data_IF_673635475337
#
_entry.id   IF_673635475337
#
_cell.length_a   1.000
_cell.length_b   1.000
_cell.length_c   1.000
_cell.angle_alpha   90.00
_cell.angle_beta   90.00
_cell.angle_gamma   90.00
#
_symmetry.space_group_name_H-M   'P 1'
#
loop_
_entity.id
_entity.type
_entity.pdbx_description
1 polymer ?
#
# COMPACT_ATOMS: atom_id res chain seq x y z
N UNK A 1 -22.93 30.97 -27.80
CA UNK A 1 -21.26 30.32 -27.74
C UNK A 1 -20.32 30.31 -26.81
N UNK A 2 -20.13 31.77 -26.31
CA UNK A 2 -19.12 32.21 -25.25
C UNK A 2 -19.54 31.91 -23.90
N UNK A 3 -21.09 32.32 -23.41
CA UNK A 3 -21.03 31.86 -22.61
C UNK A 3 -21.11 30.02 -21.99
N UNK A 4 -21.86 29.23 -23.09
CA UNK A 4 -21.77 27.69 -23.10
C UNK A 4 -20.13 27.20 -22.88
N UNK A 5 -19.03 28.07 -23.36
CA UNK A 5 -18.11 27.86 -23.61
C UNK A 5 -18.01 28.04 -21.80
N UNK A 6 -17.71 29.60 -21.16
CA UNK A 6 -17.58 29.53 -19.70
C UNK A 6 -18.19 28.94 -18.58
N UNK A 7 -19.31 27.96 -19.49
CA UNK A 7 -20.07 27.20 -18.41
C UNK A 7 -19.33 25.99 -18.22
N UNK A 8 -18.93 25.47 -19.45
CA UNK A 8 -18.26 23.99 -19.30
C UNK A 8 -16.90 23.77 -18.95
N UNK A 9 -16.10 25.25 -19.00
CA UNK A 9 -14.58 25.57 -18.41
C UNK A 9 -14.73 25.32 -16.64
N UNK A 10 -15.79 26.09 -16.27
CA UNK A 10 -16.18 26.42 -14.92
C UNK A 10 -16.74 24.61 -14.07
N UNK A 11 -17.25 24.48 -15.23
CA UNK A 11 -17.80 22.56 -14.88
C UNK A 11 -16.56 21.85 -14.26
N UNK A 12 -15.44 22.00 -15.76
CA UNK A 12 -14.65 21.45 -15.94
C UNK A 12 -13.39 21.06 -14.53
N UNK A 13 -13.90 22.41 -14.59
CA UNK A 13 -12.70 23.23 -12.97
C UNK A 13 -13.00 22.51 -12.09
N UNK A 14 -14.44 22.87 -11.74
CA UNK A 14 -15.17 22.20 -10.70
C UNK A 14 -14.78 20.78 -10.37
N UNK A 15 -15.14 19.66 -11.60
CA UNK A 15 -15.07 18.50 -11.55
C UNK A 15 -13.32 18.16 -11.53
N UNK A 16 -12.53 18.87 -11.94
CA UNK A 16 -10.59 18.59 -12.07
C UNK A 16 -10.21 18.53 -10.27
N UNK A 17 -11.31 19.81 -9.60
CA UNK A 17 -10.49 19.69 -7.97
C UNK A 17 -11.06 18.88 -7.11
N UNK A 18 -12.49 18.02 -7.46
CA UNK A 18 -13.40 17.11 -7.17
C UNK A 18 -12.17 16.29 -7.11
N UNK A 19 -11.76 15.84 -8.55
CA UNK A 19 -10.77 14.78 -8.70
C UNK A 19 -9.18 14.63 -7.82
N UNK A 20 -8.82 15.45 -7.58
CA UNK A 20 -7.91 15.81 -7.23
C UNK A 20 -7.81 15.55 -5.67
N UNK A 21 -9.02 16.37 -4.89
CA UNK A 21 -9.41 16.12 -3.58
C UNK A 21 -9.65 14.63 -3.23
N UNK A 22 -10.73 13.77 -4.19
CA UNK A 22 -10.57 12.21 -4.41
C UNK A 22 -8.88 11.62 -4.09
N UNK A 23 -8.12 12.48 -5.09
CA UNK A 23 -6.81 11.30 -5.41
C UNK A 23 -6.08 11.91 -4.15
N UNK A 24 -6.41 12.86 -3.43
CA UNK A 24 -5.59 12.81 -2.08
C UNK A 24 -6.09 12.29 -1.07
N UNK A 25 -7.48 11.80 -0.97
CA UNK A 25 -7.82 11.46 -0.20
C UNK A 25 -7.45 9.68 -0.41
N UNK A 26 -7.68 9.28 -1.56
CA UNK A 26 -6.65 8.14 -2.07
C UNK A 26 -5.32 7.82 -1.35
N UNK A 27 -4.86 8.82 -1.83
CA UNK A 27 -3.14 8.88 -0.59
C UNK A 27 -3.15 8.74 0.55
N UNK A 28 -3.81 9.68 1.38
CA UNK A 28 -4.31 9.18 2.77
C UNK A 28 -4.23 7.58 3.03
N UNK A 29 -5.28 7.31 2.49
CA UNK A 29 -5.41 6.10 2.56
C UNK A 29 -4.60 5.11 2.29
N UNK A 30 -3.49 5.18 1.31
CA UNK A 30 -2.61 4.16 1.19
C UNK A 30 -1.52 4.20 2.30
N UNK A 31 -1.33 5.58 2.59
CA UNK A 31 -0.15 6.15 3.68
C UNK A 31 -0.57 5.10 4.99
N UNK A 32 -2.03 4.94 5.23
CA UNK A 32 -2.92 4.36 6.80
C UNK A 32 -1.94 2.75 6.36
N UNK A 33 -2.02 2.51 4.99
CA UNK A 33 -1.59 0.58 4.95
C UNK A 33 -0.05 0.48 5.28
N UNK A 34 0.45 1.50 5.62
CA UNK A 34 2.56 1.35 6.19
C UNK A 34 1.94 0.93 7.36
N UNK A 35 1.73 1.39 8.73
CA UNK A 35 1.06 0.86 9.71
C UNK A 35 0.92 -0.74 9.85
N UNK A 36 -0.60 -1.11 9.43
CA UNK A 36 -0.70 -2.46 9.62
C UNK A 36 0.04 -3.43 8.79
N UNK A 37 0.81 -3.04 7.72
CA UNK A 37 2.13 -3.40 6.94
C UNK A 37 3.81 -4.26 7.86
N UNK A 38 3.82 -2.75 8.40
CA UNK A 38 4.83 -2.67 9.57
C UNK A 38 4.31 -3.91 10.68
N UNK A 39 3.08 -3.87 11.37
CA UNK A 39 2.79 -4.87 11.66
C UNK A 39 2.86 -6.31 11.86
N UNK A 40 2.67 -6.62 10.52
CA UNK A 40 2.57 -7.39 10.24
C UNK A 40 4.01 -8.08 9.79
N UNK A 41 5.16 -7.41 9.11
CA UNK A 41 6.52 -7.71 9.31
C UNK A 41 7.02 -8.23 10.61
N UNK A 42 6.46 -7.33 11.76
CA UNK A 42 6.64 -7.37 13.56
C UNK A 42 6.26 -9.27 13.49
N UNK A 43 4.94 -9.53 13.32
CA UNK A 43 4.07 -11.06 13.75
C UNK A 43 5.07 -11.68 12.76
N UNK A 44 5.44 -11.60 11.38
CA UNK A 44 6.24 -12.52 10.74
C UNK A 44 7.88 -13.27 11.79
N UNK A 45 9.08 -11.69 12.37
CA UNK A 45 9.71 -12.00 13.03
C UNK A 45 9.53 -13.01 14.63
N UNK A 46 8.78 -12.20 14.84
CA UNK A 46 8.14 -13.80 16.28
C UNK A 46 7.46 -14.73 15.64
N UNK A 47 7.24 -15.15 14.46
CA UNK A 47 6.61 -16.70 14.67
C UNK A 47 7.65 -17.16 13.90
N UNK A 48 8.79 -16.77 13.07
CA UNK A 48 9.60 -17.08 13.14
C UNK A 48 11.19 -17.67 14.10
N UNK A 49 11.05 -16.61 14.62
CA UNK A 49 11.56 -16.30 16.24
C UNK A 49 10.88 -17.60 17.45
N UNK A 50 9.79 -18.12 17.40
CA UNK A 50 9.47 -19.12 17.99
C UNK A 50 9.30 -20.45 17.46
N UNK A 51 9.26 -20.38 16.01
CA UNK A 51 9.59 -21.65 15.24
C UNK A 51 10.56 -21.89 15.16
N UNK A 52 12.19 -21.61 15.61
CA UNK A 52 13.10 -21.46 15.54
C UNK A 52 13.27 -22.40 16.95
N UNK A 53 12.95 -21.42 18.16
CA UNK A 53 13.02 -21.82 19.63
C UNK A 53 11.57 -23.44 19.46
N UNK A 54 11.18 -23.31 19.13
CA UNK A 54 9.73 -24.87 18.71
C UNK A 54 11.11 -25.65 18.16
N UNK A 55 11.93 -25.51 17.33
CA UNK A 55 13.30 -26.81 16.72
C UNK A 55 13.94 -27.00 17.52
N UNK A 56 14.81 -26.16 18.06
CA UNK A 56 15.53 -26.30 19.35
C UNK A 56 15.06 -27.04 20.00
N UNK A 57 13.54 -26.47 20.97
CA UNK A 57 13.35 -27.35 22.08
C UNK A 57 13.05 -29.05 21.09
N UNK A 58 12.77 -29.29 20.44
CA UNK A 58 12.34 -30.67 19.37
C UNK A 58 13.59 -31.59 19.12
N UNK A 59 14.59 -30.96 19.13
CA UNK A 59 16.10 -31.51 18.99
C UNK A 59 16.25 -32.08 20.55
N UNK A 60 16.07 -31.30 21.26
CA UNK A 60 16.08 -31.25 22.82
C UNK A 60 15.55 -32.57 23.06
N UNK A 61 14.23 -32.82 23.05
CA UNK A 61 12.82 -33.91 23.20
C UNK A 61 13.34 -34.89 22.85
N UNK A 62 14.44 -35.53 21.86
CA UNK A 62 14.46 -36.16 21.00
C UNK A 62 13.34 -36.86 19.94
N UNK A 63 12.88 -38.27 20.37
CA UNK A 63 11.80 -38.93 19.94
C UNK A 63 10.99 -38.58 20.45
N UNK A 64 10.21 -37.75 21.32
CA UNK A 64 9.26 -37.02 22.25
C UNK A 64 8.61 -35.79 21.40
N UNK A 65 9.89 -35.93 20.88
CA UNK A 65 10.09 -33.93 19.86
C UNK A 65 9.41 -34.11 18.44
N UNK A 66 9.35 -34.96 18.63
CA UNK A 66 9.32 -35.37 16.30
C UNK A 66 7.45 -34.76 15.95
N UNK A 67 6.41 -34.48 16.92
CA UNK A 67 5.43 -33.59 16.82
C UNK A 67 5.69 -32.38 16.61
N UNK A 68 6.71 -31.86 17.35
CA UNK A 68 7.02 -30.30 17.23
C UNK A 68 7.33 -29.93 16.15
N UNK A 69 8.71 -30.74 15.18
CA UNK A 69 9.53 -30.06 14.44
C UNK A 69 8.15 -30.25 13.53
N UNK A 70 7.26 -30.82 13.02
CA UNK A 70 6.56 -30.62 11.73
C UNK A 70 5.44 -29.00 11.99
N UNK A 71 5.29 -28.98 13.37
CA UNK A 71 4.60 -27.58 14.02
C UNK A 71 5.61 -26.36 13.24
N UNK A 72 7.14 -26.76 13.67
CA UNK A 72 7.86 -25.85 13.62
C UNK A 72 8.35 -25.49 12.10
N UNK A 73 7.82 -26.49 11.13
CA UNK A 73 7.94 -26.36 9.87
C UNK A 73 6.97 -25.27 9.39
N UNK A 74 5.52 -25.59 10.53
CA UNK A 74 4.41 -24.96 9.65
C UNK A 74 4.90 -23.75 10.21
N UNK A 75 5.37 -23.44 11.40
CA UNK A 75 5.03 -21.76 11.52
C UNK A 75 6.45 -21.09 10.41
N UNK A 76 7.61 -22.07 9.76
CA UNK A 76 8.48 -21.32 9.22
C UNK A 76 7.53 -21.42 7.72
N UNK A 77 7.03 -22.19 7.16
CA UNK A 77 6.12 -21.76 6.27
C UNK A 77 4.73 -20.65 5.92
N UNK A 78 4.61 -20.55 7.17
CA UNK A 78 3.25 -19.54 7.26
C UNK A 78 4.00 -18.06 7.35
N UNK A 79 5.12 -17.97 7.80
CA UNK A 79 6.38 -16.39 8.73
C UNK A 79 6.64 -16.30 7.22
N UNK A 80 6.80 -17.36 5.69
CA UNK A 80 7.33 -17.01 4.75
C UNK A 80 6.36 -16.20 3.87
N UNK A 81 5.22 -16.99 3.63
CA UNK A 81 3.62 -16.48 3.15
C UNK A 81 3.77 -15.14 3.50
N UNK A 82 3.55 -15.01 4.84
CA UNK A 82 3.17 -13.38 5.15
C UNK A 82 3.88 -12.63 4.95
N UNK A 83 5.63 -13.16 4.79
CA UNK A 83 6.15 -11.94 4.73
C UNK A 83 6.23 -11.47 2.89
N UNK A 84 6.26 -12.59 1.71
CA UNK A 84 5.80 -12.18 0.14
C UNK A 84 4.94 -11.59 0.41
N UNK A 85 3.34 -11.75 0.84
CA UNK A 85 2.17 -11.02 0.64
C UNK A 85 2.46 -9.90 1.38
N UNK A 86 2.99 -9.54 2.77
CA UNK A 86 3.58 -8.04 3.03
C UNK A 86 4.61 -7.37 1.90
N UNK A 87 5.54 -7.89 1.58
CA UNK A 87 6.05 -7.10 0.29
C UNK A 87 5.83 -6.96 -0.95
N UNK A 88 4.67 -7.77 -1.66
CA UNK A 88 3.96 -7.73 -2.37
C UNK A 88 2.86 -6.53 -2.45
N UNK A 89 2.12 -6.42 -0.78
CA UNK A 89 1.66 -5.69 -0.75
C UNK A 89 1.84 -4.59 -0.95
N UNK A 90 3.29 -4.37 -0.29
CA UNK A 90 3.78 -2.79 -0.42
C UNK A 90 4.43 -2.47 -1.34
N UNK A 91 4.28 -3.30 -2.46
CA UNK A 91 5.11 -3.23 -3.91
C UNK A 91 3.37 -2.45 -4.39
N UNK A 92 2.69 -2.84 -4.41
CA UNK A 92 1.28 -2.25 -4.79
C UNK A 92 0.81 -1.46 -4.57
N UNK A 93 0.91 -0.67 -2.93
CA UNK A 93 0.99 0.33 -1.87
C UNK A 93 1.69 1.64 -2.80
N UNK A 94 2.78 1.37 -3.08
CA UNK A 94 3.53 2.10 -3.96
C UNK A 94 3.56 2.65 -5.31
N UNK A 95 3.19 1.55 -6.12
CA UNK A 95 2.88 1.82 -7.37
C UNK A 95 1.52 2.48 -7.37
N UNK A 96 0.50 2.47 -6.52
CA UNK A 96 -0.91 2.69 -6.65
C UNK A 96 -0.54 4.45 -6.25
N UNK A 97 0.22 5.08 -5.34
CA UNK A 97 0.81 5.71 -4.49
C UNK A 97 1.22 6.55 -6.12
N UNK A 98 2.61 6.54 -6.26
CA UNK A 98 3.42 6.89 -7.44
C UNK A 98 2.21 7.54 -8.51
N UNK A 99 1.01 6.08 -9.13
CA UNK A 99 0.24 6.36 -10.11
C UNK A 99 -0.95 7.79 -9.74
N UNK A 100 -1.21 7.97 -8.56
CA UNK A 100 -1.94 8.88 -7.67
C UNK A 100 -1.18 10.33 -7.91
N UNK A 101 -0.56 10.06 -7.14
CA UNK A 101 1.02 11.48 -7.66
C UNK A 101 0.77 12.00 -8.79
N UNK A 102 1.18 10.83 -9.89
CA UNK A 102 1.39 11.37 -11.40
C UNK A 102 0.13 12.24 -11.50
N UNK A 103 -1.15 11.39 -11.47
CA UNK A 103 -2.50 12.10 -12.20
C UNK A 103 -2.85 13.41 -10.93
N UNK A 104 -2.90 13.50 -9.75
CA UNK A 104 -2.43 14.78 -9.29
C UNK A 104 -1.86 16.19 -10.12
N UNK A 105 -0.30 15.57 -10.76
CA UNK A 105 0.34 16.72 -11.08
C UNK A 105 -0.32 16.99 -12.49
N UNK A 106 -0.43 15.99 -13.10
CA UNK A 106 -1.32 15.68 -14.28
C UNK A 106 -2.57 16.68 -14.38
N UNK A 107 -3.19 16.85 -13.41
CA UNK A 107 -4.53 17.69 -13.28
C UNK A 107 -4.20 18.97 -12.87
N UNK A 108 -3.30 19.27 -11.77
CA UNK A 108 -2.78 20.31 -11.26
C UNK A 108 -1.77 21.42 -12.56
N UNK A 109 -1.31 20.28 -13.49
CA UNK A 109 -0.96 21.40 -14.82
C UNK A 109 -1.15 21.69 -15.63
N UNK A 110 -2.64 20.60 -16.15
CA UNK A 110 -3.51 21.06 -17.06
C UNK A 110 -4.56 22.30 -16.42
N UNK A 111 -5.18 22.22 -15.40
CA UNK A 111 -5.83 23.25 -14.43
C UNK A 111 -4.51 24.61 -14.98
N UNK A 112 -3.17 24.58 -14.13
CA UNK A 112 -2.01 26.07 -14.52
C UNK A 112 -1.93 26.41 -16.01
N UNK A 113 -2.02 25.43 -16.86
CA UNK A 113 -1.55 25.83 -18.43
C UNK A 113 -3.19 26.71 -19.12
N UNK A 114 -4.56 26.10 -18.64
CA UNK A 114 -5.80 27.00 -18.78
C UNK A 114 -5.74 27.90 -18.35
N UNK A 115 -5.25 28.38 -16.82
CA UNK A 115 -5.32 30.07 -16.40
C UNK A 115 -4.34 30.72 -17.32
N UNK A 116 -3.27 30.04 -17.34
CA UNK A 116 -2.12 30.81 -18.64
C UNK A 116 -2.40 31.40 -19.84
N UNK A 117 -3.56 30.60 -20.33
CA UNK A 117 -4.14 31.19 -21.77
C UNK A 117 -5.17 32.12 -21.44
N UNK A 118 -6.07 32.47 -20.12
CA UNK A 118 -6.68 33.54 -19.74
C UNK A 118 -5.82 34.73 -19.43
N UNK A 119 -5.14 34.67 -19.09
CA UNK A 119 -4.09 36.00 -18.83
C UNK A 119 -3.50 37.00 -19.92
N UNK A 120 -3.14 36.10 -21.05
CA UNK A 120 -2.77 36.36 -22.52
C UNK A 120 -3.74 36.79 -23.50
#
# INVERSE_FOLDING_TARGET
>A
MITDMESYLTEARTRSSTSCHTLEQVQVLLDMLSEPLAGFQKMYKTLRMLGISTKIESARLGEMGSGFVNLALDFEKLSHQVNERCTQFGTTVSTISAGVTSSISEVVSSQQMHDMTRQQ
#
